data_IF_470483372252
#
_entry.id   IF_470483372252
#
_cell.length_a   1.000
_cell.length_b   1.000
_cell.length_c   1.000
_cell.angle_alpha   90.00
_cell.angle_beta   90.00
_cell.angle_gamma   90.00
#
_symmetry.space_group_name_H-M   'P 1'
#
loop_
_entity.id
_entity.type
_entity.pdbx_description
1 polymer ?
#
# COMPACT_ATOMS: atom_id res chain seq x y z
N UNK A 1 -11.10 -9.89 -14.69
CA UNK A 1 -9.13 -9.85 -14.23
C UNK A 1 -9.50 -9.66 -13.08
N UNK A 2 -8.69 -10.30 -12.02
CA UNK A 2 -8.85 -9.81 -10.33
C UNK A 2 -7.40 -8.90 -10.26
N UNK A 3 -8.05 -7.88 -9.53
CA UNK A 3 -7.23 -6.82 -9.32
C UNK A 3 -6.07 -7.89 -8.21
N UNK A 4 -4.84 -6.71 -8.74
CA UNK A 4 -3.37 -7.06 -7.61
C UNK A 4 -3.85 -5.88 -6.70
N UNK A 5 -4.00 -6.71 -5.09
CA UNK A 5 -4.34 -6.28 -4.46
C UNK A 5 -2.75 -5.70 -3.18
N UNK A 6 -2.62 -4.10 -2.96
CA UNK A 6 -1.06 -4.15 -2.43
C UNK A 6 -1.49 -3.24 -0.84
N UNK A 7 -0.60 -3.05 -0.66
CA UNK A 7 -0.31 -1.89 0.60
C UNK A 7 0.82 -0.84 0.14
N UNK A 8 0.62 0.42 0.72
CA UNK A 8 1.56 1.48 0.64
C UNK A 8 1.75 1.89 1.75
N UNK A 9 3.36 1.70 1.69
CA UNK A 9 4.00 2.26 3.60
C UNK A 9 5.48 3.17 2.63
N UNK A 10 5.04 4.29 3.97
CA UNK A 10 6.28 5.49 3.23
C UNK A 10 5.83 6.52 4.35
N UNK A 11 6.45 6.83 5.44
CA UNK A 11 6.69 8.07 6.33
C UNK A 11 6.27 9.22 5.65
N UNK A 12 6.33 9.45 5.20
CA UNK A 12 5.81 10.80 4.44
C UNK A 12 4.41 11.02 4.05
N UNK A 13 3.57 11.51 4.92
CA UNK A 13 2.17 11.10 4.57
C UNK A 13 1.44 12.02 3.32
N UNK A 14 2.36 13.09 3.09
CA UNK A 14 2.35 13.81 1.66
C UNK A 14 2.00 12.71 0.25
N UNK A 15 3.42 12.03 0.17
CA UNK A 15 4.12 11.13 -0.96
C UNK A 15 2.95 10.04 -0.70
N UNK A 16 2.96 9.64 0.40
CA UNK A 16 1.83 8.37 0.53
C UNK A 16 0.18 8.63 0.24
N UNK A 17 -0.29 9.88 0.46
CA UNK A 17 -1.33 10.15 -0.34
C UNK A 17 -1.52 10.08 -1.83
N UNK A 18 -0.31 11.14 -2.49
CA UNK A 18 -0.64 10.71 -3.65
C UNK A 18 0.06 9.05 -4.47
N UNK A 19 0.62 8.65 -3.65
CA UNK A 19 0.55 7.12 -4.19
C UNK A 19 -0.51 6.98 -4.22
N UNK A 20 -1.42 6.69 -3.19
CA UNK A 20 -2.80 5.67 -2.69
C UNK A 20 -3.53 6.70 -4.35
N UNK A 21 -3.49 7.98 -4.34
CA UNK A 21 -4.91 8.24 -5.27
C UNK A 21 -4.61 7.86 -6.41
N UNK A 22 -2.88 7.79 -7.20
CA UNK A 22 -2.27 7.22 -8.50
C UNK A 22 -2.81 5.66 -8.53
N UNK A 23 -2.02 5.05 -7.76
CA UNK A 23 -2.49 3.37 -7.66
C UNK A 23 -4.11 2.95 -7.69
N UNK A 24 -4.77 3.83 -7.05
CA UNK A 24 -6.22 3.62 -7.07
C UNK A 24 -7.09 3.69 -8.20
N UNK A 25 -6.25 4.75 -8.79
CA UNK A 25 -6.85 5.08 -10.46
C UNK A 25 -6.77 3.75 -11.57
N UNK A 26 -5.44 3.11 -11.22
CA UNK A 26 -5.34 2.23 -12.53
C UNK A 26 -6.54 0.54 -12.14
N UNK A 27 -7.39 0.31 -12.82
CA UNK A 27 -8.26 -0.65 -12.86
C UNK A 27 -7.89 -2.01 -12.41
N UNK A 28 -6.60 -2.04 -13.10
CA UNK A 28 -5.95 -3.29 -12.33
C UNK A 28 -5.36 -4.02 -10.74
N UNK A 29 -5.52 -2.65 -10.10
CA UNK A 29 -5.04 -2.39 -8.39
C UNK A 29 -6.22 -1.92 -7.71
N UNK A 30 -5.63 -2.55 -6.73
CA UNK A 30 -6.18 -2.08 -5.42
C UNK A 30 -5.57 -2.22 -4.17
N UNK A 31 -5.62 -0.71 -3.48
CA UNK A 31 -4.93 -0.30 -2.63
C UNK A 31 -6.11 -1.01 -1.40
N UNK A 32 -5.30 -1.90 -0.21
CA UNK A 32 -6.39 -2.67 0.68
C UNK A 32 -5.49 -2.37 1.85
N UNK A 33 -4.06 -1.33 1.76
CA UNK A 33 -3.28 -0.45 3.28
C UNK A 33 -2.99 0.20 2.89
N UNK A 34 -2.74 1.16 4.25
CA UNK A 34 -1.62 2.35 3.73
C UNK A 34 -1.03 1.50 5.54
N UNK A 35 0.30 2.37 5.32
CA UNK A 35 1.03 2.64 6.86
C UNK A 35 2.29 3.42 7.04
N UNK A 36 2.46 3.92 7.57
CA UNK A 36 3.39 5.22 8.03
C UNK A 36 4.98 4.13 8.39
N UNK A 37 4.66 3.10 8.79
CA UNK A 37 6.26 2.64 9.51
C UNK A 37 6.52 1.24 9.00
N UNK A 38 7.03 0.77 9.53
CA UNK A 38 7.37 -1.16 8.84
C UNK A 38 7.02 -2.31 10.01
N UNK A 39 6.53 -1.78 11.13
CA UNK A 39 5.53 -2.57 12.18
C UNK A 39 3.99 -2.32 11.93
N UNK A 40 3.57 -1.23 11.24
CA UNK A 40 2.75 -1.40 10.80
C UNK A 40 2.07 -1.88 9.64
N UNK A 41 3.25 -2.03 8.75
CA UNK A 41 3.10 -2.64 7.41
C UNK A 41 2.90 -3.90 7.91
N UNK A 42 3.69 -4.49 8.75
CA UNK A 42 4.02 -5.94 8.37
C UNK A 42 2.68 -6.70 9.15
N UNK A 43 2.03 -5.42 10.28
CA UNK A 43 0.89 -6.05 10.72
C UNK A 43 -0.69 -6.39 9.75
N UNK A 44 -0.48 -5.24 9.20
CA UNK A 44 -1.53 -5.18 7.77
C UNK A 44 -1.04 -6.32 7.01
N UNK A 45 -0.04 -6.19 6.26
CA UNK A 45 0.34 -7.61 5.47
C UNK A 45 -0.33 -9.03 5.78
N UNK A 46 -0.05 -8.98 7.25
CA UNK A 46 -0.88 -10.65 8.11
C UNK A 46 -2.02 -10.47 8.26
N UNK A 47 -3.08 -9.41 8.62
CA UNK A 47 -4.27 -9.16 8.42
C UNK A 47 -5.09 -9.20 6.45
N UNK A 48 -4.56 -8.52 6.01
CA UNK A 48 -5.49 -8.23 4.68
C UNK A 48 -4.67 -9.14 3.66
N UNK A 49 -3.17 -9.95 3.63
CA UNK A 49 -2.94 -10.55 3.25
C UNK A 49 -3.25 -10.33 1.47
N UNK A 50 -2.36 -8.86 1.36
CA UNK A 50 -2.25 -8.35 0.56
C UNK A 50 -1.13 -9.22 -1.07
N UNK A 51 -1.09 -9.08 -2.27
CA UNK A 51 -0.35 -9.62 -3.41
C UNK A 51 1.02 -8.73 -3.14
N UNK A 52 0.99 -7.56 -2.74
CA UNK A 52 2.56 -6.64 -3.10
C UNK A 52 2.51 -5.78 -1.66
N UNK A 53 3.39 -5.36 -1.18
CA UNK A 53 3.91 -4.19 -0.60
C UNK A 53 4.88 -2.93 -1.06
N UNK A 54 4.75 -2.08 -1.35
CA UNK A 54 5.24 -0.89 -1.77
C UNK A 54 5.52 -0.55 -0.57
N UNK A 55 6.61 -0.45 -0.18
CA UNK A 55 7.91 0.41 0.94
C UNK A 55 8.81 1.07 0.34
N UNK A 56 8.73 2.32 0.67
CA UNK A 56 9.80 3.33 0.73
C UNK A 56 10.85 2.37 2.07
N UNK A 57 11.58 2.81 1.78
CA UNK A 57 13.14 2.50 2.24
C UNK A 57 14.06 2.92 3.28
N UNK A 58 14.17 3.95 2.86
CA UNK A 58 14.93 5.65 3.24
C UNK A 58 15.58 4.82 4.79
#
# INVERSE_FOLDING_TARGET
MEKTRLIVVDDEALFREMLVRTLSAEPGLEVVGVAGDGETAVSLAREKRPDVVLMDIE
#
